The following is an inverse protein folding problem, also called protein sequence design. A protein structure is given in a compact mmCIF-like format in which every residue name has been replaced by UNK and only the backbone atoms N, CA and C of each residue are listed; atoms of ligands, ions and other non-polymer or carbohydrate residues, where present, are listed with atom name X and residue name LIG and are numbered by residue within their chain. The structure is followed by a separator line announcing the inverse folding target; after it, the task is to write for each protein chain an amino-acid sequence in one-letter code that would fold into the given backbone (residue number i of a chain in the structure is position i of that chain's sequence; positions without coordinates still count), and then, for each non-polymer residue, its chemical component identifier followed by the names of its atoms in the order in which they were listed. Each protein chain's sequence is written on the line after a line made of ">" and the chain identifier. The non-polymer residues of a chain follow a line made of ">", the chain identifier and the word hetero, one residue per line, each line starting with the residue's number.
data_IF_909879467010
#
_entry.id   IF_909879467010
#
_cell.length_a   1.000
_cell.length_b   1.000
_cell.length_c   1.000
_cell.angle_alpha   90.00
_cell.angle_beta   90.00
_cell.angle_gamma   90.00
#
_symmetry.space_group_name_H-M   'P 1'
#
loop_
_entity.id
_entity.type
_entity.pdbx_description
1 polymer ?
#
# COMPACT_ATOMS: atom_id res chain seq x y z
N UNK A 1 3.79 -1.74 16.22
CA UNK A 1 2.54 -1.63 16.58
C UNK A 1 1.71 -2.39 15.93
N UNK A 2 0.46 -3.13 16.47
CA UNK A 2 -0.63 -3.71 16.46
C UNK A 2 -1.65 -3.57 16.31
N UNK A 3 -2.28 -3.38 15.28
CA UNK A 3 -4.11 -2.65 15.40
C UNK A 3 -4.64 -3.25 15.01
N UNK A 4 -5.83 -4.13 15.49
CA UNK A 4 -6.68 -5.17 15.32
C UNK A 4 -8.32 -4.27 14.59
N UNK A 5 -8.90 -3.28 15.37
CA UNK A 5 -9.93 -2.16 15.34
C UNK A 5 -10.09 -1.04 15.46
N UNK A 6 -9.59 -0.17 14.63
CA UNK A 6 -9.43 1.45 15.18
C UNK A 6 -10.29 2.05 13.88
N UNK A 7 -11.11 2.95 14.31
CA UNK A 7 -11.99 4.10 13.04
C UNK A 7 -10.93 4.44 12.21
N UNK A 8 -10.13 5.32 13.16
CA UNK A 8 -9.28 6.47 12.35
C UNK A 8 -7.88 6.66 13.34
N UNK A 9 -6.95 6.96 12.71
CA UNK A 9 -6.10 7.58 13.77
C UNK A 9 -4.87 7.94 12.29
N UNK A 10 -4.36 9.39 12.92
CA UNK A 10 -3.11 9.69 12.49
C UNK A 10 -1.98 9.72 13.29
N UNK A 11 -0.56 9.09 12.32
CA UNK A 11 0.59 9.17 13.08
C UNK A 11 1.61 9.94 12.15
N UNK A 12 2.73 10.68 12.91
CA UNK A 12 3.85 11.25 12.21
C UNK A 12 4.59 10.38 11.60
N UNK A 13 5.43 9.76 13.01
CA UNK A 13 6.33 8.64 12.38
C UNK A 13 6.51 7.19 13.20
N UNK A 14 6.81 6.16 12.66
CA UNK A 14 6.34 4.69 13.46
C UNK A 14 8.30 3.64 12.79
N UNK A 15 8.59 2.97 13.10
CA UNK A 15 9.23 1.92 12.07
C UNK A 15 8.54 0.77 11.79
N UNK A 16 7.17 0.25 12.71
CA UNK A 16 7.00 -0.76 12.31
C UNK A 16 5.31 -1.04 12.53
N UNK A 17 4.55 -1.33 11.45
CA UNK A 17 3.33 -1.37 11.54
C UNK A 17 2.65 -2.80 11.00
N UNK A 18 1.88 -3.23 11.71
CA UNK A 18 0.54 -4.15 11.50
C UNK A 18 -1.11 -3.77 11.60
N UNK A 19 -1.46 -3.43 10.32
CA UNK A 19 -2.84 -3.76 10.71
C UNK A 19 -3.99 -4.59 9.85
N UNK A 20 -4.75 -5.29 10.75
CA UNK A 20 -5.93 -5.90 9.94
C UNK A 20 -7.10 -5.25 9.13
N UNK A 21 -7.97 -4.41 10.25
CA UNK A 21 -9.22 -3.80 9.78
C UNK A 21 -9.03 -2.61 10.44
N UNK A 22 -8.94 -1.61 9.52
CA UNK A 22 -9.32 0.34 10.07
C UNK A 22 -10.20 0.53 8.63
N UNK A 23 -10.82 1.41 8.79
CA UNK A 23 -11.52 2.06 8.02
C UNK A 23 -11.05 3.04 7.06
N UNK A 24 -9.95 3.90 8.02
CA UNK A 24 -9.19 4.82 7.50
C UNK A 24 -8.24 5.39 8.01
N UNK A 25 -6.84 5.67 7.66
CA UNK A 25 -5.57 6.52 8.28
C UNK A 25 -4.52 7.45 7.54
N UNK A 26 -3.95 8.01 7.83
CA UNK A 26 -3.13 9.03 7.01
C UNK A 26 -1.55 8.95 8.33
N UNK A 27 -0.42 8.95 7.07
CA UNK A 27 0.78 8.89 8.15
C UNK A 27 1.90 9.28 6.76
N UNK A 28 2.82 10.12 7.72
CA UNK A 28 3.74 11.37 7.35
C UNK A 28 5.19 9.85 6.77
N UNK A 29 5.37 9.36 7.77
CA UNK A 29 6.48 8.24 7.22
C UNK A 29 6.41 7.19 8.17
N UNK A 30 6.61 6.13 7.70
CA UNK A 30 6.90 4.52 7.95
C UNK A 30 7.83 3.75 7.20
N UNK A 31 8.68 2.62 8.09
CA UNK A 31 9.90 1.69 7.46
C UNK A 31 9.60 0.87 6.76
N UNK A 32 8.42 0.13 7.97
CA UNK A 32 7.74 -0.95 7.22
C UNK A 32 6.27 -1.50 7.69
N UNK A 33 5.63 -1.59 6.74
CA UNK A 33 3.89 -1.37 7.09
C UNK A 33 3.55 -3.02 6.38
N UNK A 34 2.78 -3.60 7.15
CA UNK A 34 1.87 -4.38 6.65
C UNK A 34 0.40 -4.58 6.63
N UNK A 35 -0.57 -3.90 5.67
CA UNK A 35 -2.03 -4.37 5.82
C UNK A 35 -2.14 -5.40 4.60
N UNK A 36 -3.93 -6.47 5.97
CA UNK A 36 -4.66 -6.75 5.48
C UNK A 36 -5.78 -6.34 4.91
N UNK A 37 -6.30 -5.40 5.73
CA UNK A 37 -8.01 -5.05 5.25
C UNK A 37 -7.90 -3.66 5.63
N UNK A 38 -7.52 -2.30 4.48
CA UNK A 38 -8.01 -1.16 4.95
C UNK A 38 -8.66 -0.56 4.09
N UNK A 39 -10.14 0.07 3.60
CA UNK A 39 -10.83 0.76 2.90
C UNK A 39 -10.06 2.21 1.72
N UNK A 40 -9.36 2.50 2.74
CA UNK A 40 -8.60 3.64 1.97
C UNK A 40 -7.26 4.02 3.37
N UNK A 41 -6.22 4.63 2.27
CA UNK A 41 -4.64 4.58 2.78
C UNK A 41 -4.35 6.04 2.22
N UNK A 42 -4.08 7.23 2.78
CA UNK A 42 -2.97 8.07 2.24
C UNK A 42 -1.95 8.52 3.19
N UNK A 43 -0.59 7.54 2.53
CA UNK A 43 0.60 7.95 3.08
C UNK A 43 1.69 9.10 2.31
N UNK A 44 2.00 9.74 3.01
CA UNK A 44 3.47 10.29 2.36
C UNK A 44 4.58 9.67 1.76
N UNK A 45 4.78 8.96 2.83
CA UNK A 45 6.08 8.22 2.30
C UNK A 45 6.57 6.82 3.22
N UNK A 46 6.89 5.44 2.66
CA UNK A 46 7.23 4.43 3.43
C UNK A 46 8.23 3.34 2.60
N UNK A 47 8.98 3.06 3.26
CA UNK A 47 9.82 2.38 2.72
C UNK A 47 9.83 0.71 2.39
N UNK A 48 8.89 0.34 3.27
CA UNK A 48 8.02 -0.87 2.71
C UNK A 48 7.13 -1.31 3.05
N UNK A 49 6.38 -1.94 2.21
CA UNK A 49 4.74 -2.00 2.49
C UNK A 49 4.43 -3.51 1.81
N UNK A 50 3.53 -4.11 2.41
CA UNK A 50 2.74 -5.52 1.68
C UNK A 50 1.94 -5.08 2.14
N UNK A 51 0.65 -5.49 1.16
CA UNK A 51 -0.72 -5.38 0.95
C UNK A 51 -1.12 -6.96 0.51
N UNK A 52 -2.39 -7.11 1.03
CA UNK A 52 -2.98 -8.48 0.62
C UNK A 52 -4.19 -7.79 0.06
N UNK A 53 -5.18 -6.93 0.81
CA UNK A 53 -6.66 -6.31 0.08
C UNK A 53 -7.35 -4.60 0.69
N UNK A 54 -6.70 -4.10 -0.55
CA UNK A 54 -6.86 -2.85 -0.21
C UNK A 54 -7.87 -2.57 -1.30
N UNK A 55 -9.45 -1.12 -0.95
CA UNK A 55 -9.66 -1.07 -2.67
C UNK A 55 -9.11 0.30 -3.28
N UNK A 56 -8.73 0.88 -1.95
CA UNK A 56 -8.22 2.36 -2.37
C UNK A 56 -6.73 2.63 -1.98
N UNK A 57 -5.87 3.18 -2.60
CA UNK A 57 -4.28 3.94 -2.06
C UNK A 57 -3.89 5.16 -2.81
N UNK A 58 -3.84 6.07 -1.84
CA UNK A 58 -3.28 7.08 -2.55
C UNK A 58 -1.76 7.59 -1.33
N UNK A 59 -0.57 7.22 -2.50
CA UNK A 59 0.77 6.99 -1.82
C UNK A 59 1.70 8.11 -2.80
N UNK A 60 2.49 9.55 -1.65
CA UNK A 60 3.15 10.01 -2.60
C UNK A 60 4.71 9.64 -3.07
N UNK A 61 5.60 8.17 -2.22
CA UNK A 61 6.52 7.74 -2.40
C UNK A 61 6.81 6.52 -1.79
N UNK A 62 7.46 5.70 -2.03
CA UNK A 62 7.36 4.13 -1.50
C UNK A 62 9.12 3.71 -2.53
N UNK A 63 9.68 3.26 -1.45
CA UNK A 63 11.17 2.11 -1.91
C UNK A 63 10.09 0.79 -2.57
N UNK A 64 9.61 0.00 -1.90
CA UNK A 64 9.24 -1.29 -1.81
C UNK A 64 8.35 -1.61 -1.72
N UNK A 65 7.17 -1.85 -2.44
CA UNK A 65 6.26 -2.31 -2.37
C UNK A 65 5.32 -3.78 -3.38
N UNK A 66 4.31 -4.19 -1.96
CA UNK A 66 4.58 -5.96 -2.43
C UNK A 66 2.75 -5.64 -2.62
N UNK A 67 1.56 -6.64 -3.76
CA UNK A 67 0.39 -6.18 -3.66
C UNK A 67 0.17 -7.42 -4.30
N UNK A 68 -0.85 -8.30 -3.08
CA UNK A 68 -1.17 -9.55 -3.77
C UNK A 68 -3.01 -9.53 -5.05
N UNK A 69 -3.60 -8.54 -4.01
CA UNK A 69 -5.25 -8.14 -4.82
C UNK A 69 -5.11 -6.92 -5.19
N UNK A 70 -6.27 -6.59 -5.95
CA UNK A 70 -6.86 -5.74 -6.81
C UNK A 70 -6.75 -4.60 -5.94
N UNK A 71 -6.17 -3.71 -5.66
CA UNK A 71 -6.23 -2.02 -5.84
C UNK A 71 -6.50 -1.08 -6.31
N UNK A 72 -6.97 -0.43 -6.75
CA UNK A 72 -6.93 0.65 -7.49
C UNK A 72 -6.01 1.79 -6.41
N UNK A 73 -4.73 1.44 -7.27
CA UNK A 73 -4.00 3.17 -6.40
C UNK A 73 -3.36 4.07 -7.44
N UNK A 74 -2.91 5.39 -6.96
CA UNK A 74 -2.62 6.41 -7.52
C UNK A 74 -1.14 6.40 -6.41
N UNK A 75 0.16 6.34 -7.29
CA UNK A 75 1.58 6.55 -6.65
C UNK A 75 2.05 7.37 -7.68
N UNK A 76 3.15 8.22 -6.85
CA UNK A 76 3.81 9.12 -7.43
C UNK A 76 4.88 8.63 -8.11
N UNK A 77 5.60 8.02 -6.70
CA UNK A 77 7.31 7.65 -7.25
C UNK A 77 7.38 6.07 -6.50
N UNK A 78 7.99 5.41 -7.36
CA UNK A 78 8.20 3.78 -6.71
C UNK A 78 9.64 3.36 -6.91
N UNK A 79 10.37 2.45 -6.44
CA UNK A 79 11.66 2.05 -6.57
C UNK A 79 11.24 0.92 -7.57
N UNK A 80 10.80 -0.25 -6.45
CA UNK A 80 10.35 -1.64 -6.57
C UNK A 80 9.00 -2.03 -6.16
N UNK A 81 8.38 -2.16 -7.01
CA UNK A 81 7.20 -3.32 -7.54
C UNK A 81 6.79 -4.07 -7.88
N UNK A 82 6.05 -5.27 -7.14
CA UNK A 82 5.79 -6.84 -7.25
C UNK A 82 4.45 -6.30 -7.12
N UNK A 83 3.61 -7.12 -8.06
CA UNK A 83 2.50 -7.49 -8.46
C UNK A 83 1.88 -9.30 -8.46
N UNK A 84 1.11 -9.75 -8.03
CA UNK A 84 0.44 -10.45 -8.02
C UNK A 84 -0.32 -10.97 -9.02
N UNK A 85 -1.56 -9.38 -9.04
CA UNK A 85 -2.58 -9.44 -10.05
C UNK A 85 -2.91 -7.79 -10.28
N UNK A 86 -3.07 -8.23 -11.55
CA UNK A 86 -2.69 -6.30 -12.23
C UNK A 86 -4.36 -5.58 -11.76
N UNK A 87 -3.87 -4.68 -10.85
CA UNK A 87 -4.81 -3.77 -10.49
C UNK A 87 -4.99 -2.61 -11.41
N UNK A 88 -5.96 -1.53 -10.98
CA UNK A 88 -6.09 -0.22 -11.80
C UNK A 88 -5.53 0.67 -10.97
N UNK A 89 -4.48 0.89 -11.99
CA UNK A 89 -3.10 2.34 -11.29
C UNK A 89 -3.19 3.16 -12.00
N UNK A 90 -2.57 4.54 -11.30
CA UNK A 90 -2.03 5.50 -11.89
C UNK A 90 -0.67 5.81 -11.11
N UNK A 91 0.63 5.82 -12.41
CA UNK A 91 2.00 5.74 -11.51
C UNK A 91 2.64 6.53 -12.20
N UNK A 92 2.87 7.62 -11.88
CA UNK A 92 3.47 8.80 -12.44
C UNK A 92 5.33 8.18 -12.94
N UNK A 93 5.65 7.73 -11.83
CA UNK A 93 7.31 7.39 -12.01
C UNK A 93 7.93 5.67 -11.52
N UNK A 94 8.26 4.80 -12.08
CA UNK A 94 8.78 3.62 -11.82
C UNK A 94 10.27 3.34 -12.25
N UNK A 95 10.86 2.80 -11.51
CA UNK A 95 12.46 2.05 -11.57
C UNK A 95 11.85 0.68 -12.07
N UNK A 96 11.64 -0.15 -11.11
CA UNK A 96 11.60 -1.95 -11.54
C UNK A 96 9.96 -2.34 -11.38
N UNK A 97 9.52 -2.89 -12.00
CA UNK A 97 8.18 -3.62 -11.98
C UNK A 97 8.51 -5.04 -12.02
N UNK A 98 7.35 -5.78 -11.56
CA UNK A 98 8.04 -7.54 -11.48
C UNK A 98 5.84 -7.53 -11.84
N UNK A 99 5.48 -8.48 -12.64
CA UNK A 99 4.31 -8.54 -12.02
C UNK A 99 4.68 -10.66 -12.30
N UNK A 100 3.46 -11.09 -11.47
CA UNK A 100 4.36 -12.56 -10.97
C UNK A 100 3.07 -13.26 -12.01
N UNK A 101 1.26 -13.08 -11.80
CA UNK A 101 0.20 -13.48 -12.88
C UNK A 101 -0.79 -12.74 -13.31
N UNK A 102 -0.83 -12.67 -14.77
CA UNK A 102 -1.79 -12.11 -15.60
C UNK A 102 -2.90 -12.51 -15.65
N UNK A 103 -3.71 -12.82 -14.72
CA UNK A 103 -5.25 -13.46 -14.86
C UNK A 103 -5.96 -12.44 -15.36
N UNK A 104 -6.05 -12.38 -16.83
CA UNK A 104 -7.13 -11.33 -17.37
C UNK A 104 -8.47 -12.09 -16.94
N UNK A 105 -9.10 -10.94 -16.03
CA UNK A 105 -10.27 -11.59 -15.85
C UNK A 105 -11.55 -11.38 -17.01
N UNK A 106 -11.25 -11.71 -17.93
CA UNK A 106 -12.55 -12.19 -19.18
C UNK A 106 -13.93 -12.15 -18.68
#
# INVERSE_FOLDING_TARGET
>A
MRLEKVPHFNLIAIDIMRLEKVPRFNLIAIDIMRLEKVPHFNPTAIDIMRLEKVPRINLIAIDIMRLEKIPRFNLIAIDIMRLEKVPHFNLTAIDIMRLEKITILT
#
